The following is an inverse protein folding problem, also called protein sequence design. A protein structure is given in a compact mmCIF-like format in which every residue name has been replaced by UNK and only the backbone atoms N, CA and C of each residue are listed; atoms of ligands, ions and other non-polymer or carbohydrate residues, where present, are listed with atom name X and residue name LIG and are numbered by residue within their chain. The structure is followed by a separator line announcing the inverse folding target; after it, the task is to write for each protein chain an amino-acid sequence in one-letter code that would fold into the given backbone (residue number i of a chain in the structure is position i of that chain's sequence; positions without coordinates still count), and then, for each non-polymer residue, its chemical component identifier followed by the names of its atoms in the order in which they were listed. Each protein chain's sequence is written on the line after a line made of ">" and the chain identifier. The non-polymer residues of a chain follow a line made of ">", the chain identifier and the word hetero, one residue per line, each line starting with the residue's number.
data_IF_692481600350
#
_entry.id   IF_692481600350
#
_cell.length_a   1.000
_cell.length_b   1.000
_cell.length_c   1.000
_cell.angle_alpha   90.00
_cell.angle_beta   90.00
_cell.angle_gamma   90.00
#
_symmetry.space_group_name_H-M   'P 1'
#
loop_
_entity.id
_entity.type
_entity.pdbx_description
1 polymer ?
#
# COMPACT_ATOMS: atom_id res chain seq x y z
N UNK A 1 50.60 -31.93 13.05
CA UNK A 1 50.85 -30.55 12.90
C UNK A 1 51.50 -29.90 12.33
N UNK A 2 52.01 -30.36 11.63
CA UNK A 2 53.26 -30.05 10.56
C UNK A 2 52.74 -29.68 9.28
N UNK A 3 52.17 -30.94 8.84
CA UNK A 3 51.60 -30.28 7.70
C UNK A 3 50.30 -29.82 7.35
N UNK A 4 49.28 -29.15 8.57
CA UNK A 4 48.38 -28.29 8.91
C UNK A 4 48.91 -26.49 8.82
N UNK A 5 49.91 -26.53 9.63
CA UNK A 5 50.70 -25.44 9.54
C UNK A 5 51.39 -24.31 8.14
N UNK A 6 51.54 -25.85 7.02
CA UNK A 6 52.56 -25.61 5.93
C UNK A 6 50.82 -25.63 4.66
N UNK A 7 50.09 -26.30 5.26
CA UNK A 7 48.39 -25.66 4.35
C UNK A 7 48.37 -23.93 4.32
N UNK A 8 48.00 -24.30 6.03
CA UNK A 8 47.88 -22.46 6.25
C UNK A 8 48.60 -21.33 5.92
N UNK A 9 49.86 -21.88 5.48
CA UNK A 9 50.44 -20.90 4.76
C UNK A 9 50.87 -21.04 3.67
N UNK A 10 50.41 -22.06 3.14
CA UNK A 10 50.23 -22.23 1.18
C UNK A 10 48.64 -21.20 0.96
N UNK A 11 47.97 -21.68 1.97
CA UNK A 11 46.41 -20.33 1.87
C UNK A 11 47.10 -19.28 1.59
N UNK A 12 47.39 -18.81 2.97
CA UNK A 12 48.02 -17.35 2.87
C UNK A 12 48.69 -16.77 1.93
N UNK A 13 49.89 -17.44 1.22
CA UNK A 13 50.75 -16.83 0.06
C UNK A 13 49.65 -16.89 -1.33
N UNK A 14 48.73 -17.79 -1.15
CA UNK A 14 48.01 -18.09 -2.44
C UNK A 14 46.58 -16.26 -2.39
N UNK A 15 46.79 -16.09 -1.20
CA UNK A 15 45.61 -15.35 -0.72
C UNK A 15 46.43 -13.68 -0.71
N UNK A 16 47.86 -13.41 -0.53
CA UNK A 16 48.63 -12.75 -1.20
C UNK A 16 48.98 -12.45 -2.35
N UNK A 17 49.26 -13.51 -3.05
CA UNK A 17 49.64 -13.28 -4.63
C UNK A 17 48.30 -13.03 -5.54
N UNK A 18 46.95 -13.46 -5.14
CA UNK A 18 45.83 -12.76 -5.83
C UNK A 18 45.64 -11.49 -5.60
N UNK A 19 45.71 -11.38 -4.11
CA UNK A 19 45.83 -9.54 -3.96
C UNK A 19 46.60 -8.42 -4.31
N UNK A 20 47.70 -8.91 -4.44
CA UNK A 20 48.62 -8.15 -5.05
C UNK A 20 48.58 -7.60 -6.62
N UNK A 21 48.00 -8.88 -7.51
CA UNK A 21 47.96 -8.72 -9.21
C UNK A 21 46.31 -8.35 -8.68
N UNK A 22 45.54 -8.16 -8.13
CA UNK A 22 44.21 -7.17 -7.98
C UNK A 22 44.42 -6.07 -8.41
N UNK A 23 45.39 -5.24 -7.17
CA UNK A 23 45.47 -3.94 -7.13
C UNK A 23 46.26 -3.30 -8.57
N UNK A 24 47.03 -4.22 -8.77
CA UNK A 24 48.14 -3.73 -10.53
C UNK A 24 46.77 -3.54 -11.32
N UNK A 25 45.93 -4.43 -11.55
CA UNK A 25 44.61 -3.96 -12.25
C UNK A 25 43.86 -3.08 -12.16
N UNK A 26 43.51 -3.19 -10.60
CA UNK A 26 42.67 -1.83 -10.65
C UNK A 26 43.32 -0.31 -11.19
N UNK A 27 44.44 -0.44 -10.61
CA UNK A 27 45.38 0.82 -10.91
C UNK A 27 45.29 1.37 -12.21
N UNK A 28 45.62 0.42 -13.14
CA UNK A 28 45.88 0.48 -14.26
C UNK A 28 44.43 0.41 -14.93
N UNK A 29 43.48 0.31 -14.61
CA UNK A 29 42.41 0.44 -15.18
C UNK A 29 41.33 2.20 -14.83
N UNK A 30 41.93 2.37 -13.78
CA UNK A 30 41.70 3.50 -13.37
C UNK A 30 42.30 5.09 -13.79
N UNK A 31 43.94 4.64 -14.10
CA UNK A 31 44.50 5.34 -15.22
C UNK A 31 43.47 5.26 -16.81
N UNK A 32 43.53 4.32 -17.00
CA UNK A 32 42.71 4.36 -18.33
C UNK A 32 41.63 4.64 -18.41
N UNK A 33 40.60 4.22 -17.45
CA UNK A 33 39.21 5.34 -17.66
C UNK A 33 38.97 7.04 -17.10
N UNK A 34 40.16 7.29 -16.19
CA UNK A 34 40.64 8.83 -15.88
C UNK A 34 40.87 9.47 -16.98
N UNK A 35 41.77 8.62 -17.64
CA UNK A 35 42.21 9.37 -19.12
C UNK A 35 41.21 9.64 -19.80
N UNK A 36 40.27 8.71 -20.52
CA UNK A 36 38.87 8.46 -21.28
C UNK A 36 38.33 9.73 -20.82
N UNK A 37 38.21 9.49 -19.50
CA UNK A 37 36.98 11.01 -18.77
C UNK A 37 37.44 12.39 -19.14
N UNK A 38 39.01 12.25 -18.87
CA UNK A 38 39.43 13.79 -18.49
C UNK A 38 39.82 14.34 -20.51
N UNK A 39 40.07 13.38 -21.29
CA UNK A 39 40.02 13.61 -22.65
C UNK A 39 38.47 14.27 -23.30
N UNK A 40 37.81 13.40 -22.86
CA UNK A 40 35.48 13.67 -23.45
C UNK A 40 35.60 15.09 -22.82
N UNK A 41 35.97 15.22 -21.49
CA UNK A 41 35.78 16.42 -20.69
C UNK A 41 36.40 17.87 -21.43
N UNK A 42 37.87 17.49 -22.16
CA UNK A 42 38.62 18.51 -22.54
C UNK A 42 38.02 18.63 -23.64
N UNK A 43 37.17 17.41 -24.53
CA UNK A 43 36.57 17.56 -25.79
C UNK A 43 35.67 18.45 -25.97
N UNK A 44 34.78 18.16 -24.68
CA UNK A 44 33.55 18.79 -24.73
C UNK A 44 33.93 20.40 -24.46
N UNK A 45 34.80 20.77 -23.19
CA UNK A 45 34.97 22.03 -23.24
C UNK A 45 35.21 22.96 -23.98
N UNK A 46 36.02 22.26 -25.08
CA UNK A 46 36.52 22.85 -26.69
C UNK A 46 35.60 23.17 -27.81
N UNK A 47 34.26 22.54 -27.07
CA UNK A 47 33.00 22.55 -27.82
C UNK A 47 33.36 21.34 -29.02
N UNK A 48 33.95 20.76 -28.87
CA UNK A 48 34.08 19.52 -30.25
C UNK A 48 33.16 18.19 -29.73
N UNK A 49 31.91 18.56 -29.93
CA UNK A 49 30.85 17.35 -29.34
C UNK A 49 30.62 16.20 -30.01
N UNK A 50 30.59 16.60 -31.65
CA UNK A 50 31.09 14.93 -32.32
C UNK A 50 32.16 14.31 -32.30
N UNK A 51 32.94 14.93 -31.70
CA UNK A 51 34.38 13.83 -31.17
C UNK A 51 34.33 13.55 -29.73
N UNK A 52 33.21 13.59 -29.46
CA UNK A 52 33.08 13.32 -27.75
C UNK A 52 32.21 11.94 -28.19
N UNK A 53 31.28 12.49 -28.85
CA UNK A 53 30.85 10.78 -29.26
C UNK A 53 31.86 9.83 -29.54
N UNK A 54 32.64 10.01 -30.90
CA UNK A 54 33.16 9.39 -31.21
C UNK A 54 34.23 8.34 -30.96
N UNK A 55 34.90 9.37 -29.74
CA UNK A 55 35.68 8.60 -28.78
C UNK A 55 34.88 7.81 -27.67
N UNK A 56 33.70 7.95 -26.86
CA UNK A 56 33.13 7.31 -26.60
C UNK A 56 32.28 5.98 -26.99
N UNK A 57 32.57 5.76 -28.61
CA UNK A 57 32.16 4.65 -29.21
C UNK A 57 33.26 4.02 -29.70
N UNK A 58 34.36 4.65 -30.04
CA UNK A 58 36.15 4.12 -30.13
C UNK A 58 36.15 3.46 -28.66
N UNK A 59 36.13 3.58 -27.83
CA UNK A 59 36.48 3.51 -25.93
C UNK A 59 35.90 1.99 -25.53
N UNK A 60 35.51 0.97 -26.21
CA UNK A 60 34.40 0.26 -26.26
C UNK A 60 33.74 -0.08 -25.11
N UNK A 61 33.58 1.53 -24.34
CA UNK A 61 32.53 1.30 -23.29
C UNK A 61 31.49 0.88 -23.08
N UNK A 62 30.73 0.34 -24.81
CA UNK A 62 29.52 0.27 -25.38
C UNK A 62 29.11 -1.49 -25.50
N UNK A 63 29.98 -2.32 -25.36
CA UNK A 63 30.46 -3.57 -25.54
C UNK A 63 30.77 -4.21 -24.11
N UNK A 64 30.98 -3.78 -23.14
CA UNK A 64 31.57 -4.68 -22.24
C UNK A 64 30.46 -5.11 -21.21
N UNK A 65 29.85 -5.70 -21.81
CA UNK A 65 28.32 -6.76 -21.11
C UNK A 65 29.24 -8.17 -20.50
N UNK A 66 30.63 -8.22 -20.12
CA UNK A 66 31.11 -9.63 -20.01
C UNK A 66 31.28 -9.57 -18.34
N UNK A 67 30.55 -9.20 -17.55
CA UNK A 67 31.11 -8.65 -16.43
C UNK A 67 30.85 -9.46 -14.80
N UNK A 68 30.51 -10.83 -15.32
CA UNK A 68 29.72 -11.50 -14.15
C UNK A 68 31.20 -12.31 -13.29
N UNK A 69 32.71 -12.29 -13.42
CA UNK A 69 33.49 -12.56 -13.01
C UNK A 69 34.51 -11.62 -11.89
N UNK A 70 33.96 -10.64 -12.23
CA UNK A 70 34.98 -9.39 -11.47
C UNK A 70 34.89 -9.35 -9.90
N UNK A 71 35.69 -8.77 -8.80
CA UNK A 71 35.37 -8.70 -8.13
C UNK A 71 34.90 -7.52 -7.09
N UNK A 72 34.14 -7.15 -6.37
CA UNK A 72 32.78 -6.24 -5.68
C UNK A 72 33.64 -4.97 -6.06
N UNK A 73 35.05 -4.84 -5.28
CA UNK A 73 35.70 -3.33 -5.73
C UNK A 73 35.69 -2.58 -7.02
N UNK A 74 36.30 -3.57 -7.78
CA UNK A 74 36.51 -3.09 -9.06
C UNK A 74 35.21 -2.71 -10.01
N UNK A 75 34.08 -3.52 -9.65
CA UNK A 75 32.83 -2.98 -10.25
C UNK A 75 32.18 -1.83 -9.47
N UNK A 76 32.36 -1.82 -8.20
CA UNK A 76 32.12 -0.32 -7.78
C UNK A 76 33.05 1.42 -8.29
N UNK A 77 34.54 0.64 -8.71
CA UNK A 77 35.18 1.26 -9.21
C UNK A 77 34.70 2.21 -10.72
N UNK A 78 34.83 1.01 -11.20
CA UNK A 78 33.94 1.12 -12.83
C UNK A 78 32.97 1.93 -12.73
N UNK A 79 31.92 1.64 -12.06
CA UNK A 79 30.81 2.22 -12.02
C UNK A 79 30.89 3.77 -11.70
N UNK A 80 31.60 4.40 -10.62
CA UNK A 80 32.03 5.62 -10.77
C UNK A 80 32.32 6.71 -12.11
N UNK A 81 33.41 5.85 -12.33
CA UNK A 81 33.79 5.90 -14.24
C UNK A 81 32.67 6.30 -15.01
N UNK A 82 31.94 5.02 -15.19
CA UNK A 82 30.99 4.78 -15.97
C UNK A 82 29.87 5.72 -16.09
N UNK A 83 29.18 6.35 -14.88
CA UNK A 83 29.07 7.25 -14.39
C UNK A 83 29.78 8.26 -14.79
N UNK A 84 31.03 9.27 -14.43
CA UNK A 84 31.61 10.45 -15.03
C UNK A 84 31.34 10.38 -16.89
N UNK A 85 31.83 9.20 -17.15
CA UNK A 85 31.43 8.97 -18.62
C UNK A 85 30.06 9.27 -19.05
N UNK A 86 29.23 8.91 -18.85
CA UNK A 86 27.50 9.06 -18.95
C UNK A 86 27.15 10.16 -19.15
N UNK A 87 27.64 10.95 -17.84
CA UNK A 87 27.48 12.65 -18.18
C UNK A 87 27.92 13.39 -18.60
N UNK A 88 29.29 13.28 -19.13
CA UNK A 88 29.81 14.06 -20.32
C UNK A 88 29.16 13.72 -21.56
N UNK A 89 28.69 12.46 -21.89
CA UNK A 89 28.08 12.19 -22.69
C UNK A 89 26.97 12.47 -23.33
N UNK A 90 26.03 12.09 -22.46
CA UNK A 90 24.90 13.06 -22.21
C UNK A 90 25.02 14.22 -22.28
N UNK A 91 25.93 15.02 -21.76
CA UNK A 91 25.66 16.73 -22.06
C UNK A 91 26.05 16.82 -23.42
N UNK A 92 26.99 16.51 -24.18
CA UNK A 92 27.35 16.64 -25.42
C UNK A 92 26.10 15.99 -26.41
N UNK A 93 25.57 14.91 -26.44
CA UNK A 93 23.74 14.54 -27.05
C UNK A 93 23.04 15.97 -26.93
N UNK A 94 22.93 15.66 -25.58
CA UNK A 94 21.77 17.37 -25.31
C UNK A 94 22.48 18.36 -25.81
N UNK A 95 23.67 19.09 -25.68
CA UNK A 95 24.44 19.96 -26.74
C UNK A 95 24.04 19.52 -28.13
N UNK A 96 24.07 18.70 -28.20
CA UNK A 96 23.95 18.64 -30.26
C UNK A 96 22.21 18.32 -30.57
N UNK A 97 21.74 18.62 -29.63
CA UNK A 97 20.08 18.81 -30.02
C UNK A 97 19.66 17.17 -30.52
N UNK A 98 20.26 15.93 -29.89
CA UNK A 98 20.18 14.69 -29.86
C UNK A 98 19.40 14.06 -28.57
N UNK A 99 18.08 14.66 -28.02
CA UNK A 99 17.52 14.16 -26.73
C UNK A 99 17.18 12.51 -26.77
N UNK A 100 16.53 11.92 -27.76
CA UNK A 100 16.44 10.52 -27.85
C UNK A 100 17.67 9.23 -27.64
N UNK A 101 19.16 9.76 -27.98
CA UNK A 101 20.25 9.61 -27.42
C UNK A 101 20.63 9.86 -26.06
N UNK A 102 20.26 11.20 -25.60
CA UNK A 102 20.80 11.26 -24.39
C UNK A 102 20.08 10.38 -23.10
N UNK A 103 18.66 10.80 -23.34
CA UNK A 103 18.14 9.65 -22.45
C UNK A 103 18.26 8.35 -22.31
N UNK A 104 18.56 8.02 -22.86
CA UNK A 104 19.45 5.99 -23.14
C UNK A 104 20.57 6.63 -22.27
N UNK A 105 21.56 6.89 -22.35
CA UNK A 105 22.76 7.34 -21.62
C UNK A 105 22.33 8.05 -19.97
N UNK A 106 21.41 8.73 -20.14
CA UNK A 106 20.54 9.07 -18.54
C UNK A 106 19.94 8.15 -17.89
N UNK A 107 19.21 7.32 -18.58
CA UNK A 107 18.57 6.17 -18.17
C UNK A 107 19.97 5.08 -17.50
N UNK A 108 20.86 4.95 -18.10
CA UNK A 108 22.48 3.94 -17.66
C UNK A 108 23.12 5.04 -16.79
N UNK A 109 23.08 6.30 -16.36
CA UNK A 109 23.66 7.34 -15.76
C UNK A 109 22.33 6.65 -14.19
N UNK A 110 21.32 6.72 -14.36
CA UNK A 110 20.54 6.45 -13.53
C UNK A 110 20.66 4.91 -12.52
N UNK A 111 21.00 4.18 -13.38
CA UNK A 111 20.98 3.00 -12.99
C UNK A 111 22.59 3.21 -12.11
N UNK A 112 23.28 3.94 -12.19
CA UNK A 112 24.51 3.63 -11.66
C UNK A 112 24.59 4.33 -10.30
N UNK A 113 24.33 5.76 -10.63
CA UNK A 113 25.14 7.15 -9.84
C UNK A 113 23.10 7.15 -9.53
N UNK A 114 22.67 7.66 -7.77
CA UNK A 114 21.55 7.52 -7.27
C UNK A 114 21.75 8.66 -6.02
N UNK A 115 22.95 9.34 -6.19
CA UNK A 115 23.08 9.85 -4.78
C UNK A 115 23.05 11.70 -5.33
N UNK A 116 22.62 11.92 -3.66
CA UNK A 116 22.51 13.71 -3.87
C UNK A 116 23.56 14.74 -4.63
N UNK A 117 24.43 14.69 -4.91
CA UNK A 117 25.24 15.54 -5.21
C UNK A 117 24.65 15.30 -7.30
N UNK A 118 24.36 14.46 -7.70
CA UNK A 118 23.57 14.35 -8.78
C UNK A 118 22.08 15.11 -9.17
N UNK A 119 21.49 15.10 -7.76
CA UNK A 119 20.53 16.21 -8.07
C UNK A 119 20.70 17.50 -7.97
N UNK A 120 21.85 18.59 -7.56
CA UNK A 120 22.34 19.50 -7.63
C UNK A 120 23.02 19.68 -9.01
N UNK A 121 23.86 18.51 -9.16
CA UNK A 121 24.53 18.59 -11.03
C UNK A 121 23.24 18.72 -11.63
N UNK A 122 21.79 18.33 -12.12
CA UNK A 122 20.79 18.62 -12.63
C UNK A 122 20.12 19.55 -12.23
N UNK A 123 20.03 20.22 -11.10
CA UNK A 123 19.28 21.12 -10.81
C UNK A 123 20.09 22.67 -12.27
N UNK A 124 21.63 22.40 -11.90
CA UNK A 124 22.32 23.17 -12.62
C UNK A 124 21.80 22.82 -14.33
N UNK A 125 21.71 22.08 -14.94
CA UNK A 125 21.47 21.48 -16.28
C UNK A 125 19.95 22.17 -15.98
N UNK A 126 19.25 21.83 -14.98
CA UNK A 126 17.69 22.38 -15.48
C UNK A 126 17.74 24.12 -15.67
N UNK A 127 18.42 25.14 -14.84
CA UNK A 127 18.94 26.28 -14.87
C UNK A 127 19.11 26.91 -16.32
N UNK A 128 19.93 25.58 -17.26
CA UNK A 128 20.26 26.24 -18.59
C UNK A 128 19.08 26.57 -19.60
N UNK A 129 17.84 26.27 -18.95
CA UNK A 129 16.73 26.70 -20.09
C UNK A 129 16.50 25.90 -21.61
N UNK A 130 17.64 25.11 -21.75
CA UNK A 130 17.91 24.54 -22.96
C UNK A 130 17.20 23.46 -23.19
N UNK A 131 16.09 22.54 -22.18
CA UNK A 131 15.91 21.39 -21.97
C UNK A 131 14.89 21.02 -21.14
N UNK A 132 13.80 20.44 -21.88
CA UNK A 132 12.36 20.74 -21.05
C UNK A 132 12.07 19.05 -20.38
N UNK A 133 12.83 18.47 -19.81
CA UNK A 133 12.97 17.22 -19.35
C UNK A 133 12.76 17.00 -17.76
N UNK A 134 11.89 16.15 -17.34
CA UNK A 134 11.27 15.78 -15.92
C UNK A 134 11.84 14.40 -15.67
N UNK A 135 12.08 13.90 -14.33
CA UNK A 135 12.93 12.87 -13.62
C UNK A 135 11.92 11.84 -12.84
N UNK A 136 10.94 11.13 -13.42
CA UNK A 136 9.96 11.05 -12.27
C UNK A 136 10.52 9.85 -11.98
N UNK A 137 10.39 8.83 -10.70
CA UNK A 137 10.04 7.50 -10.01
C UNK A 137 9.51 6.64 -11.21
N UNK A 138 9.74 5.55 -11.89
CA UNK A 138 9.47 4.37 -12.41
C UNK A 138 8.86 3.30 -11.50
N UNK A 139 9.43 3.01 -10.86
CA UNK A 139 8.91 1.78 -9.80
C UNK A 139 9.20 1.73 -8.68
N UNK A 140 8.48 2.15 -7.82
CA UNK A 140 8.57 2.24 -6.53
C UNK A 140 8.20 0.82 -5.44
N UNK A 141 8.87 0.42 -4.20
CA UNK A 141 8.08 -0.62 -3.55
C UNK A 141 7.94 -0.12 -2.04
N UNK A 142 7.14 -0.54 -1.08
CA UNK A 142 6.76 0.20 0.10
C UNK A 142 5.83 -0.82 0.78
N UNK A 143 5.16 0.06 1.81
CA UNK A 143 4.49 -0.68 3.02
C UNK A 143 3.60 1.12 3.47
N UNK A 144 2.21 -0.01 3.32
CA UNK A 144 1.60 0.72 4.11
C UNK A 144 0.71 0.61 5.56
N UNK A 145 0.55 1.57 6.13
CA UNK A 145 -0.40 1.66 7.03
C UNK A 145 -1.38 2.43 7.36
N UNK A 146 -2.58 2.04 7.91
CA UNK A 146 -4.12 2.99 8.03
C UNK A 146 -5.11 2.29 8.67
N UNK A 147 -5.58 3.44 9.43
CA UNK A 147 -7.18 2.83 9.85
C UNK A 147 -8.06 2.76 8.97
N UNK A 148 -9.13 2.03 9.62
CA UNK A 148 -10.90 2.16 8.51
C UNK A 148 -11.97 2.23 9.29
N UNK A 149 -12.57 3.81 8.82
CA UNK A 149 -13.71 3.25 9.22
C UNK A 149 -15.12 3.20 8.76
N UNK A 150 -15.48 2.29 9.60
CA UNK A 150 -16.84 1.40 7.93
C UNK A 150 -18.03 1.75 8.34
N UNK A 151 -18.46 1.57 7.32
CA UNK A 151 -20.22 1.29 7.23
C UNK A 151 -20.67 0.54 6.93
N UNK A 152 -21.77 0.01 7.54
CA UNK A 152 -22.53 -1.11 7.14
C UNK A 152 -23.84 -0.28 6.64
N UNK A 153 -24.26 -1.09 5.33
CA UNK A 153 -25.27 -0.26 4.67
C UNK A 153 -26.10 -1.58 4.50
N UNK A 154 -27.44 -1.45 5.37
CA UNK A 154 -28.21 -2.59 4.74
C UNK A 154 -28.99 -2.42 3.60
N UNK A 155 -29.23 -3.51 2.92
CA UNK A 155 -30.03 -3.10 1.64
C UNK A 155 -31.58 -4.20 1.73
N UNK A 156 -32.02 -5.00 2.71
CA UNK A 156 -32.52 -5.91 2.42
C UNK A 156 -32.74 -6.64 4.12
N UNK A 157 -33.61 -6.23 4.64
CA UNK A 157 -33.63 -6.32 6.33
C UNK A 157 -34.47 -7.84 6.58
N UNK A 158 -33.77 -8.52 7.59
CA UNK A 158 -34.32 -9.79 8.20
C UNK A 158 -34.57 -10.44 9.58
N UNK A 159 -35.79 -10.88 10.22
CA UNK A 159 -35.98 -10.80 10.95
C UNK A 159 -36.40 -12.52 11.43
N UNK A 160 -36.21 -13.23 12.41
CA UNK A 160 -36.43 -14.79 12.77
C UNK A 160 -37.89 -14.48 13.49
N UNK A 161 -38.92 -13.55 13.77
CA UNK A 161 -40.02 -12.98 14.12
C UNK A 161 -40.55 -12.05 13.23
N UNK A 162 -41.49 -12.81 13.25
CA UNK A 162 -42.87 -11.87 12.16
C UNK A 162 -43.50 -11.23 13.32
N UNK A 163 -43.91 -10.19 13.54
CA UNK A 163 -44.52 -9.08 14.04
C UNK A 163 -46.06 -9.37 14.21
N UNK A 164 -46.42 -9.68 15.76
CA UNK A 164 -48.03 -10.17 15.37
C UNK A 164 -49.05 -9.04 15.65
N UNK A 165 -48.23 -7.35 16.09
CA UNK A 165 -48.78 -6.34 16.33
C UNK A 165 -49.46 -5.96 15.22
N UNK A 166 -50.79 -6.00 14.18
CA UNK A 166 -51.33 -4.97 13.58
C UNK A 166 -51.71 -3.64 14.46
N UNK A 167 -50.97 -2.67 14.33
CA UNK A 167 -51.71 -1.03 14.48
C UNK A 167 -50.75 -0.08 15.32
N UNK A 168 -49.86 -0.84 15.72
CA UNK A 168 -48.82 0.52 15.73
C UNK A 168 -47.13 0.49 15.65
N UNK A 169 -46.68 0.74 14.48
CA UNK A 169 -45.43 0.17 14.29
C UNK A 169 -44.09 0.52 15.02
N UNK A 170 -43.79 -0.39 15.98
CA UNK A 170 -43.09 -0.68 16.60
C UNK A 170 -42.00 -1.01 15.97
N UNK A 171 -40.74 -0.84 14.90
CA UNK A 171 -40.10 -0.78 14.35
C UNK A 171 -38.84 -1.75 14.92
N UNK A 172 -38.99 -2.68 15.24
CA UNK A 172 -37.86 -3.76 16.10
C UNK A 172 -36.77 -3.58 14.62
N UNK A 173 -36.35 -3.21 14.04
CA UNK A 173 -35.60 -2.78 12.62
C UNK A 173 -34.40 -2.47 13.55
N UNK A 174 -33.00 -3.64 13.31
CA UNK A 174 -31.63 -3.19 13.55
C UNK A 174 -31.36 -2.03 12.79
N UNK A 175 -30.44 -1.12 14.00
CA UNK A 175 -30.16 0.17 13.93
C UNK A 175 -28.69 -0.11 14.00
N UNK A 176 -27.94 0.19 12.90
CA UNK A 176 -26.94 0.22 12.55
C UNK A 176 -25.87 1.54 12.48
N UNK A 177 -24.98 1.28 13.40
CA UNK A 177 -24.30 2.46 13.99
C UNK A 177 -22.70 2.51 12.90
N UNK A 178 -22.29 3.82 12.67
CA UNK A 178 -21.00 4.07 11.78
C UNK A 178 -20.20 4.03 12.92
N UNK A 179 -18.80 3.88 12.38
CA UNK A 179 -17.61 4.37 13.19
C UNK A 179 -17.36 5.43 13.77
N UNK A 180 -17.95 6.23 13.33
CA UNK A 180 -17.98 7.63 14.16
C UNK A 180 -19.26 7.89 15.10
N UNK A 181 -20.17 7.20 15.89
CA UNK A 181 -20.82 7.21 16.58
C UNK A 181 -20.35 5.76 18.23
N UNK A 182 -19.62 5.10 17.54
CA UNK A 182 -19.05 4.34 18.95
C UNK A 182 -17.74 4.40 18.41
N UNK A 183 -17.06 5.06 19.85
CA UNK A 183 -15.45 5.17 19.94
C UNK A 183 -14.60 3.96 19.58
N UNK A 184 -15.45 2.89 19.63
CA UNK A 184 -14.24 1.84 19.40
C UNK A 184 -14.70 0.74 18.20
N UNK A 185 -15.07 1.47 16.77
CA UNK A 185 -15.22 0.88 15.49
C UNK A 185 -14.12 1.00 14.62
N UNK A 186 -13.11 1.37 15.24
CA UNK A 186 -12.29 1.91 13.79
C UNK A 186 -11.57 0.15 13.83
N UNK A 187 -11.21 0.13 12.23
CA UNK A 187 -10.42 -1.18 12.12
C UNK A 187 -9.14 -0.76 11.88
N UNK A 188 -8.71 -1.56 11.18
CA UNK A 188 -6.95 -0.98 10.63
C UNK A 188 -6.71 -1.87 9.30
N UNK A 189 -5.39 -1.13 8.73
CA UNK A 189 -5.09 -1.60 7.50
C UNK A 189 -3.70 -1.44 7.57
N UNK A 190 -3.15 -2.45 6.90
CA UNK A 190 -1.93 -2.78 6.28
C UNK A 190 -1.27 -3.56 5.20
N UNK A 191 -0.44 -3.47 4.41
CA UNK A 191 0.18 -3.73 3.26
C UNK A 191 1.01 -3.53 2.53
N UNK A 192 1.53 -4.00 1.16
CA UNK A 192 2.53 -3.56 0.66
C UNK A 192 1.95 -2.55 -0.50
N UNK A 193 2.93 -1.95 -1.22
CA UNK A 193 3.02 -0.99 -2.21
C UNK A 193 3.99 -1.20 -3.30
N UNK A 194 3.05 -1.16 -4.54
CA UNK A 194 3.92 -1.65 -5.85
C UNK A 194 3.40 0.05 -6.45
N UNK A 195 3.85 0.79 -7.15
CA UNK A 195 3.72 1.87 -7.67
C UNK A 195 4.39 1.79 -9.28
N UNK A 196 3.74 2.00 -10.35
CA UNK A 196 3.97 1.93 -11.73
C UNK A 196 4.08 3.23 -12.43
N UNK A 197 5.05 3.80 -12.53
CA UNK A 197 4.72 5.64 -13.16
C UNK A 197 4.21 4.87 -14.70
N UNK A 198 2.74 5.25 -15.56
CA UNK A 198 2.89 5.48 -16.41
C UNK A 198 3.25 6.49 -17.75
N UNK A 199 2.94 7.73 -17.35
CA UNK A 199 3.37 9.27 -17.55
C UNK A 199 3.89 9.73 -16.58
N UNK A 200 3.95 10.51 -16.79
CA UNK A 200 4.48 11.79 -15.59
C UNK A 200 3.10 12.20 -14.48
N UNK A 201 1.99 12.20 -15.01
CA UNK A 201 1.12 12.42 -13.97
C UNK A 201 0.09 11.13 -13.59
N UNK A 202 0.28 9.86 -14.30
CA UNK A 202 -0.56 8.82 -14.30
C UNK A 202 0.56 7.50 -13.65
N UNK A 203 -0.08 7.34 -12.83
CA UNK A 203 0.87 5.87 -12.10
C UNK A 203 -0.04 4.64 -11.74
N UNK A 204 0.35 3.49 -11.99
CA UNK A 204 -0.62 2.17 -11.64
C UNK A 204 -0.29 2.40 -9.89
N UNK A 205 -0.77 1.88 -9.32
CA UNK A 205 -0.80 1.55 -7.58
C UNK A 205 -1.28 0.37 -7.71
N UNK A 206 -0.82 -0.97 -7.25
CA UNK A 206 -1.49 -1.99 -6.92
C UNK A 206 -0.64 -2.24 -5.14
N UNK A 207 -1.90 -2.59 -3.94
CA UNK A 207 -1.61 -2.13 -2.82
C UNK A 207 -2.37 -3.71 -2.33
N UNK A 208 -1.47 -4.89 -2.19
CA UNK A 208 -2.22 -5.78 -1.63
C UNK A 208 -2.27 -5.67 0.34
N UNK A 209 -3.14 -5.67 0.94
CA UNK A 209 -3.39 -5.51 2.10
C UNK A 209 -4.09 -6.27 2.48
N UNK A 210 -4.24 -6.28 4.05
CA UNK A 210 -5.10 -6.88 5.08
C UNK A 210 -5.43 -5.91 5.92
N UNK A 211 -7.22 -6.17 5.61
CA UNK A 211 -8.06 -4.97 6.01
C UNK A 211 -9.11 -5.46 7.20
N UNK A 212 -8.73 -5.00 8.33
CA UNK A 212 -9.92 -5.34 9.46
C UNK A 212 -11.28 -4.17 9.07
N UNK A 213 -12.45 -4.92 8.83
CA UNK A 213 -13.64 -3.64 9.08
C UNK A 213 -14.76 -4.16 10.65
N UNK A 214 -14.59 -2.45 11.32
CA UNK A 214 -15.65 -3.54 12.07
C UNK A 214 -16.62 -2.27 12.54
N UNK A 215 -17.94 -3.16 12.65
CA UNK A 215 -18.86 -2.17 12.74
C UNK A 215 -19.91 -2.80 13.60
N UNK A 216 -21.08 -1.71 14.29
CA UNK A 216 -22.41 -2.52 15.29
C UNK A 216 -23.18 -2.11 15.07
N UNK A 217 -24.50 -2.99 15.53
CA UNK A 217 -25.89 -2.67 15.33
C UNK A 217 -26.61 -2.71 16.90
N UNK A 218 -27.60 -2.28 17.20
CA UNK A 218 -28.06 -2.02 17.98
C UNK A 218 -29.79 -2.82 17.85
N UNK A 219 -30.29 -4.40 18.39
CA UNK A 219 -31.18 -4.51 18.06
C UNK A 219 -32.25 -4.17 19.48
N UNK A 220 -33.37 -3.97 19.55
CA UNK A 220 -34.77 -4.01 20.49
C UNK A 220 -35.16 -5.31 20.63
N UNK A 221 -35.30 -6.12 21.74
CA UNK A 221 -36.95 -7.43 21.58
C UNK A 221 -37.45 -7.05 22.84
N UNK A 222 -38.76 -6.62 22.54
CA UNK A 222 -39.58 -6.41 23.36
C UNK A 222 -40.71 -7.61 23.35
N UNK A 223 -40.68 -8.69 24.47
CA UNK A 223 -41.86 -9.16 24.77
C UNK A 223 -42.89 -8.99 25.69
N UNK A 224 -44.39 -9.49 25.25
CA UNK A 224 -45.51 -8.93 26.08
C UNK A 224 -46.34 -10.27 25.89
N UNK A 225 -46.92 -10.63 27.28
CA UNK A 225 -48.00 -11.91 27.77
C UNK A 225 -48.83 -10.99 28.71
N UNK A 226 -50.06 -11.51 28.58
CA UNK A 226 -50.98 -11.19 29.50
C UNK A 226 -51.45 -12.42 29.55
N UNK A 227 -50.95 -13.53 30.73
CA UNK A 227 -51.33 -14.31 30.72
C UNK A 227 -52.87 -14.14 31.55
N UNK A 228 -53.50 -13.55 32.38
CA UNK A 228 -54.85 -13.17 32.76
C UNK A 228 -54.80 -11.56 33.36
N UNK A 229 -55.86 -11.40 33.04
CA UNK A 229 -57.01 -9.91 32.86
C UNK A 229 -56.05 -8.98 33.56
N UNK A 230 -55.19 -9.40 35.12
CA UNK A 230 -54.27 -8.62 35.57
C UNK A 230 -52.70 -8.59 35.49
N UNK A 231 -52.33 -9.62 34.96
CA UNK A 231 -50.92 -10.12 34.74
C UNK A 231 -50.14 -9.68 33.31
N UNK A 232 -49.33 -8.41 33.61
CA UNK A 232 -48.94 -8.42 32.30
C UNK A 232 -46.96 -8.46 32.22
N UNK A 233 -46.83 -9.85 31.55
CA UNK A 233 -44.77 -10.06 31.89
C UNK A 233 -44.96 -9.29 30.53
N UNK A 234 -43.29 -8.22 30.82
CA UNK A 234 -42.90 -7.80 29.60
C UNK A 234 -41.44 -8.06 30.09
N UNK A 235 -40.63 -8.45 28.91
CA UNK A 235 -39.35 -8.55 28.90
C UNK A 235 -38.82 -7.69 27.80
N UNK A 236 -38.36 -6.57 28.10
CA UNK A 236 -37.16 -5.89 27.11
C UNK A 236 -35.72 -6.16 26.98
N UNK A 237 -35.22 -6.74 25.90
CA UNK A 237 -33.72 -6.84 25.90
C UNK A 237 -33.52 -5.78 24.98
N UNK A 238 -32.17 -5.37 25.03
CA UNK A 238 -31.25 -4.51 24.32
C UNK A 238 -30.57 -5.34 24.19
N UNK A 239 -29.97 -5.60 22.60
CA UNK A 239 -28.80 -6.12 21.99
C UNK A 239 -27.84 -5.49 21.23
N UNK A 240 -26.36 -5.28 21.86
CA UNK A 240 -25.47 -4.74 20.95
C UNK A 240 -24.33 -5.59 20.10
N UNK A 241 -24.62 -5.96 19.42
CA UNK A 241 -23.66 -6.77 18.25
C UNK A 241 -22.76 -5.76 17.99
N UNK A 242 -21.26 -5.87 17.72
CA UNK A 242 -20.28 -5.60 16.92
C UNK A 242 -19.66 -6.95 16.24
N UNK A 243 -19.26 -6.63 15.37
CA UNK A 243 -18.67 -7.46 14.07
C UNK A 243 -17.31 -6.94 13.49
N UNK A 244 -16.45 -8.19 13.59
CA UNK A 244 -15.16 -8.00 12.95
C UNK A 244 -14.79 -8.38 11.96
N UNK A 245 -14.84 -7.69 10.93
CA UNK A 245 -14.05 -8.62 9.50
C UNK A 245 -12.77 -8.57 8.83
N UNK A 246 -12.31 -9.64 8.50
CA UNK A 246 -10.77 -9.27 7.70
C UNK A 246 -11.45 -9.79 6.52
N UNK A 247 -10.11 -8.88 5.79
CA UNK A 247 -10.05 -9.48 4.34
C UNK A 247 -8.71 -9.29 3.67
N UNK A 248 -8.32 -10.23 3.07
CA UNK A 248 -7.24 -10.24 2.50
C UNK A 248 -7.55 -9.04 1.30
N UNK A 249 -7.22 -7.92 0.86
CA UNK A 249 -8.03 -7.02 -0.29
C UNK A 249 -6.68 -6.84 -1.30
N UNK A 250 -6.97 -6.97 -3.00
CA UNK A 250 -5.73 -6.87 -3.66
C UNK A 250 -6.67 -5.36 -4.65
N UNK A 251 -6.44 -4.16 -4.06
CA UNK A 251 -6.74 -3.09 -4.87
C UNK A 251 -5.78 -3.04 -6.04
N UNK A 252 -6.43 -2.78 -7.43
CA UNK A 252 -5.49 -1.96 -8.44
C UNK A 252 -6.06 -0.45 -8.72
N UNK A 253 -5.36 0.45 -8.34
CA UNK A 253 -5.64 2.11 -8.31
C UNK A 253 -4.56 2.74 -9.23
N UNK A 254 -5.44 3.63 -10.18
CA UNK A 254 -4.74 4.97 -10.66
C UNK A 254 -4.85 5.96 -10.22
N UNK A 255 -3.38 6.19 -9.75
CA UNK A 255 -2.96 7.94 -9.60
C UNK A 255 -2.82 8.74 -9.99
N UNK A 256 -2.95 9.55 -10.08
CA UNK A 256 -2.93 11.20 -11.14
C UNK A 256 -2.15 11.81 -9.90
N UNK A 257 -1.08 12.27 -10.45
CA UNK A 257 0.00 13.36 -9.66
C UNK A 257 -1.00 14.79 -9.75
N UNK A 258 -0.46 15.83 -9.48
CA UNK A 258 -0.50 17.08 -9.99
C UNK A 258 0.55 17.78 -9.26
N UNK A 259 0.88 19.04 -9.40
CA UNK A 259 2.45 19.86 -9.50
C UNK A 259 3.46 18.98 -9.27
N UNK A 260 3.82 18.38 -10.18
CA UNK A 260 4.94 17.35 -10.50
C UNK A 260 6.19 18.43 -9.85
N UNK A 261 6.46 19.49 -10.18
CA UNK A 261 7.80 20.02 -9.74
C UNK A 261 8.13 20.26 -8.29
N UNK A 262 7.11 20.67 -7.47
CA UNK A 262 7.17 20.38 -6.02
C UNK A 262 7.73 19.11 -5.24
N UNK A 263 8.24 19.38 -4.08
CA UNK A 263 8.53 18.46 -2.93
C UNK A 263 6.97 17.85 -2.56
N UNK A 264 6.10 18.67 -2.56
CA UNK A 264 4.93 18.60 -2.09
C UNK A 264 3.83 18.11 -3.36
N UNK A 265 3.50 16.69 -3.41
CA UNK A 265 2.68 16.58 -4.29
C UNK A 265 1.22 15.74 -4.14
N UNK A 266 -0.18 16.61 -4.19
CA UNK A 266 -1.23 16.00 -3.86
C UNK A 266 -1.52 15.39 -5.31
N UNK A 267 -1.98 13.82 -5.07
CA UNK A 267 -2.58 13.11 -6.18
C UNK A 267 -4.26 13.32 -5.85
N UNK A 268 -4.71 12.07 -6.86
CA UNK A 268 -6.13 11.03 -6.85
C UNK A 268 -5.86 10.20 -6.93
N UNK A 269 -7.06 9.34 -6.70
CA UNK A 269 -6.72 7.69 -6.22
C UNK A 269 -8.03 7.67 -6.99
N UNK A 270 -7.95 6.54 -7.82
CA UNK A 270 -9.44 5.81 -8.78
C UNK A 270 -9.65 4.73 -9.18
N UNK A 271 -9.76 3.44 -8.69
CA UNK A 271 -10.05 2.02 -9.53
C UNK A 271 -10.92 0.63 -8.75
N UNK A 272 -10.06 -0.21 -8.37
CA UNK A 272 -11.08 -1.16 -8.23
C UNK A 272 -10.49 -1.71 -6.78
N UNK A 273 -11.12 -2.61 -6.39
CA UNK A 273 -10.35 -3.90 -5.47
C UNK A 273 -10.82 -5.27 -5.40
N UNK A 274 -10.37 -6.01 -5.50
CA UNK A 274 -11.20 -7.71 -4.40
C UNK A 274 -10.43 -8.02 -3.34
N UNK A 275 -11.45 -8.16 -2.29
CA UNK A 275 -10.87 -9.09 -1.14
C UNK A 275 -11.88 -10.17 -1.07
N UNK A 276 -10.85 -10.98 -0.21
CA UNK A 276 -10.99 -12.57 -0.03
C UNK A 276 -11.02 -12.51 1.39
N UNK A 277 -11.95 -12.79 1.87
CA UNK A 277 -12.60 -13.17 3.20
C UNK A 277 -11.62 -14.06 4.12
N UNK A 278 -10.80 -14.04 5.06
CA UNK A 278 -10.17 -14.34 6.32
C UNK A 278 -10.85 -14.88 7.37
N UNK A 279 -11.01 -13.33 7.77
CA UNK A 279 -12.37 -14.25 9.23
C UNK A 279 -12.98 -13.75 9.67
N UNK A 280 -14.28 -13.74 10.13
CA UNK A 280 -15.18 -12.81 10.44
C UNK A 280 -15.59 -12.86 12.40
N UNK A 281 -15.58 -12.08 13.34
CA UNK A 281 -16.55 -12.79 14.31
C UNK A 281 -17.28 -11.86 14.50
N UNK A 282 -18.00 -11.95 15.59
CA UNK A 282 -19.67 -11.44 15.77
C UNK A 282 -19.28 -11.15 17.57
N UNK A 283 -19.54 -10.52 18.38
CA UNK A 283 -19.55 -10.27 19.93
C UNK A 283 -20.87 -9.52 19.92
N UNK A 284 -21.87 -10.46 20.88
CA UNK A 284 -23.70 -10.00 21.00
C UNK A 284 -22.97 -9.76 22.75
N UNK A 285 -23.39 -8.52 22.97
CA UNK A 285 -23.81 -8.51 24.59
C UNK A 285 -25.34 -8.02 24.68
N UNK A 286 -25.83 -8.74 25.37
CA UNK A 286 -27.21 -8.79 25.84
C UNK A 286 -27.60 -7.96 27.05
N UNK A 287 -28.29 -7.18 27.40
CA UNK A 287 -28.90 -6.37 28.27
C UNK A 287 -30.48 -6.01 28.70
N UNK A 288 -30.60 -6.86 29.97
CA UNK A 288 -32.16 -7.18 30.27
C UNK A 288 -32.19 -5.53 30.28
N UNK A 289 -33.62 -4.72 30.36
CA UNK A 289 -33.59 -3.88 30.63
C UNK A 289 -34.22 -3.90 31.81
N UNK A 290 -34.14 -2.78 32.77
CA UNK A 290 -35.69 -2.89 34.06
C UNK A 290 -36.62 -2.51 33.74
N UNK A 291 -37.82 -3.62 33.83
CA UNK A 291 -39.19 -3.67 33.24
C UNK A 291 -39.65 -4.40 33.17
N UNK A 292 -39.78 -5.58 34.38
CA UNK A 292 -40.82 -6.24 33.89
C UNK A 292 -41.68 -6.11 34.86
N UNK A 293 -42.68 -5.82 34.85
CA UNK A 293 -44.08 -5.55 35.77
C UNK A 293 -45.03 -6.14 36.41
N UNK A 294 -44.68 -7.01 36.97
CA UNK A 294 -45.83 -8.35 37.48
C UNK A 294 -46.92 -7.24 38.27
N UNK A 295 -47.89 -7.40 37.95
CA UNK A 295 -48.95 -6.81 38.35
C UNK A 295 -48.96 -5.27 38.31
N UNK A 296 -48.36 -4.67 37.30
CA UNK A 296 -48.38 -3.13 37.28
C UNK A 296 -47.13 -2.61 38.31
N UNK A 297 -46.17 -3.35 39.36
CA UNK A 297 -45.43 -2.81 39.83
C UNK A 297 -43.85 -3.44 39.51
N UNK A 298 -42.96 -2.49 39.23
CA UNK A 298 -41.54 -2.99 39.28
C UNK A 298 -40.75 -3.87 40.22
N UNK A 299 -40.58 -4.48 39.01
CA UNK A 299 -39.53 -5.82 39.89
C UNK A 299 -38.48 -5.04 39.22
N UNK A 300 -37.49 -5.02 40.49
CA UNK A 300 -36.32 -4.53 40.01
C UNK A 300 -34.97 -6.02 40.15
N UNK A 301 -35.61 -6.56 38.49
CA UNK A 301 -34.65 -7.76 38.18
C UNK A 301 -33.19 -6.95 37.99
N UNK A 302 -32.15 -7.77 38.46
CA UNK A 302 -30.62 -7.34 38.70
C UNK A 302 -30.29 -7.34 36.92
N UNK A 303 -30.33 -7.05 36.24
CA UNK A 303 -29.89 -6.28 34.87
C UNK A 303 -28.68 -7.48 34.60
N UNK A 304 -28.93 -8.51 34.14
CA UNK A 304 -28.05 -9.19 33.89
C UNK A 304 -27.14 -8.60 32.33
N UNK A 305 -26.28 -8.74 32.50
CA UNK A 305 -25.40 -8.74 31.20
C UNK A 305 -24.65 -9.66 30.16
N UNK A 306 -25.15 -10.38 29.70
CA UNK A 306 -23.89 -11.18 28.95
C UNK A 306 -24.01 -10.79 27.50
N UNK A 307 -22.16 -12.10 27.31
CA UNK A 307 -21.71 -11.73 26.77
C UNK A 307 -21.02 -12.71 25.65
N UNK A 308 -21.38 -12.45 24.32
CA UNK A 308 -20.68 -13.92 23.49
C UNK A 308 -20.17 -13.56 22.54
N UNK A 309 -18.99 -13.87 22.10
CA UNK A 309 -18.40 -14.16 21.04
C UNK A 309 -18.52 -15.43 19.71
N UNK A 310 -18.85 -15.05 18.52
CA UNK A 310 -19.25 -15.83 17.83
C UNK A 310 -18.45 -16.31 16.44
N UNK A 311 -17.46 -17.19 15.81
CA UNK A 311 -17.25 -17.14 14.12
C UNK A 311 -18.43 -16.93 13.44
N UNK A 312 -18.46 -15.92 12.62
CA UNK A 312 -19.67 -15.65 11.60
C UNK A 312 -19.04 -15.85 10.48
N UNK A 313 -17.68 -16.33 9.86
CA UNK A 313 -17.02 -16.03 8.25
C UNK A 313 -18.14 -17.29 7.61
N UNK A 314 -18.42 -18.55 7.66
CA UNK A 314 -19.42 -18.79 6.94
C UNK A 314 -20.46 -18.29 6.48
N UNK A 315 -20.70 -17.59 7.31
CA UNK A 315 -21.84 -16.46 7.15
C UNK A 315 -22.29 -15.42 6.13
N UNK A 316 -20.95 -15.42 6.26
CA UNK A 316 -20.10 -14.08 5.03
C UNK A 316 -19.89 -15.04 3.83
N UNK A 317 -20.31 -13.88 2.32
CA UNK A 317 -19.94 -14.03 1.47
C UNK A 317 -17.98 -13.94 1.65
N UNK A 318 -17.63 -15.31 0.70
CA UNK A 318 -16.02 -15.47 0.35
C UNK A 318 -15.59 -14.01 -0.18
N UNK A 319 -15.92 -13.24 -0.85
CA UNK A 319 -15.89 -12.33 -2.04
C UNK A 319 -16.22 -11.28 -1.54
N UNK A 320 -15.29 -9.69 -1.69
CA UNK A 320 -15.80 -8.80 -1.42
C UNK A 320 -15.30 -7.41 -2.08
N UNK A 321 -16.14 -6.90 -3.38
CA UNK A 321 -15.63 -6.23 -4.25
C UNK A 321 -16.19 -4.62 -4.77
N UNK A 322 -15.19 -3.77 -5.21
CA UNK A 322 -15.73 -2.59 -4.98
C UNK A 322 -15.15 -1.46 -5.88
N UNK A 323 -15.54 -0.31 -5.57
CA UNK A 323 -14.86 1.11 -6.30
C UNK A 323 -13.58 1.85 -4.95
N UNK A 324 -12.56 2.12 -5.13
CA UNK A 324 -11.88 2.66 -4.65
C UNK A 324 -11.63 3.88 -5.24
N UNK A 325 -12.08 5.49 -4.48
CA UNK A 325 -11.94 6.53 -4.43
C UNK A 325 -10.88 7.42 -3.31
N UNK A 326 -10.41 8.20 -3.77
CA UNK A 326 -8.98 8.99 -3.47
C UNK A 326 -8.34 9.90 -3.43
N UNK A 327 -7.53 10.44 -1.90
CA UNK A 327 -6.81 11.84 -2.30
C UNK A 327 -5.61 11.36 -1.68
N UNK A 328 -4.77 12.11 -1.61
CA UNK A 328 -3.55 12.31 -0.77
C UNK A 328 -2.59 12.97 -1.41
N UNK A 329 -1.24 13.32 -0.80
CA UNK A 329 -0.19 14.15 -0.72
C UNK A 329 1.09 12.96 -0.41
N UNK A 330 2.21 13.32 -1.09
CA UNK A 330 3.14 12.62 -1.54
C UNK A 330 4.45 13.92 -0.65
N UNK A 331 5.18 13.17 -0.63
CA UNK A 331 6.68 14.24 -0.02
C UNK A 331 7.42 13.16 -0.43
N UNK A 332 8.88 14.03 -1.02
CA UNK A 332 10.02 13.29 -1.78
C UNK A 332 11.03 13.82 -0.97
N UNK A 333 11.55 12.38 -0.66
CA UNK A 333 13.06 12.55 0.56
C UNK A 333 13.76 11.34 -0.19
N UNK A 334 15.25 12.13 -1.15
CA UNK A 334 16.05 10.92 -1.66
C UNK A 334 15.44 10.17 -2.50
N UNK A 335 15.76 8.82 -2.27
CA UNK A 335 15.03 7.73 -2.95
C UNK A 335 13.73 7.24 -2.01
N UNK A 336 13.39 7.82 -1.18
CA UNK A 336 11.79 7.72 -0.24
C UNK A 336 10.63 8.09 -0.87
N UNK A 337 9.82 7.97 -0.56
CA UNK A 337 8.26 8.90 -1.17
C UNK A 337 7.46 8.84 0.07
N UNK A 338 7.28 9.58 1.05
CA UNK A 338 5.80 9.82 2.32
C UNK A 338 5.10 9.85 1.47
N UNK A 339 3.86 9.14 2.02
CA UNK A 339 2.95 9.69 1.73
C UNK A 339 1.72 9.24 2.77
N UNK A 340 0.79 10.71 2.93
CA UNK A 340 -0.70 10.28 3.26
C UNK A 340 -1.74 10.46 2.68
N UNK A 341 -2.68 9.73 2.69
CA UNK A 341 -4.05 9.71 1.57
C UNK A 341 -5.15 9.10 2.22
N UNK A 342 -6.36 9.77 2.14
CA UNK A 342 -7.73 9.17 2.25
C UNK A 342 -8.20 8.61 1.56
N UNK A 343 -8.89 7.26 1.46
CA UNK A 343 -9.83 6.51 0.31
C UNK A 343 -11.08 6.28 0.79
N UNK A 344 -11.80 6.56 0.28
CA UNK A 344 -13.42 5.91 0.27
C UNK A 344 -13.36 4.82 -0.57
N UNK A 345 -13.78 3.59 -0.24
CA UNK A 345 -14.28 2.52 -0.59
C UNK A 345 -16.07 1.82 -0.56
N UNK A 346 -16.32 1.90 -2.00
CA UNK A 346 -17.41 1.61 -2.39
C UNK A 346 -17.63 0.09 -2.65
N UNK A 347 -18.32 -0.11 -1.42
CA UNK A 347 -18.58 -2.25 -2.25
C UNK A 347 -19.32 -2.17 -2.70
N UNK A 348 -19.86 -3.27 -3.90
CA UNK A 348 -20.67 -3.52 -5.33
C UNK A 348 -21.30 -4.73 -4.97
N UNK A 349 -21.34 -5.45 -3.95
CA UNK A 349 -22.10 -6.38 -3.06
C UNK A 349 -22.24 -6.99 -2.20
N UNK A 350 -23.16 -7.37 -2.16
CA UNK A 350 -24.03 -8.18 -0.66
C UNK A 350 -22.59 -9.12 0.19
N UNK A 351 -21.86 -8.43 1.46
CA UNK A 351 -21.01 -9.00 2.22
C UNK A 351 -21.65 -10.41 2.67
N UNK A 352 -23.19 -10.54 3.01
CA UNK A 352 -23.52 -12.15 3.58
C UNK A 352 -24.18 -13.19 2.58
N UNK A 353 -23.77 -14.32 3.44
CA UNK A 353 -24.21 -15.27 2.55
C UNK A 353 -25.51 -15.63 2.46
N UNK A 354 -26.72 -15.38 1.66
CA UNK A 354 -27.95 -15.66 1.84
C UNK A 354 -28.30 -17.24 2.04
N UNK A 355 -27.18 -17.99 1.25
CA UNK A 355 -27.60 -19.74 1.69
C UNK A 355 -27.18 -19.88 2.93
N UNK A 356 -26.43 -19.17 4.08
CA UNK A 356 -26.12 -19.66 5.08
C UNK A 356 -26.19 -18.82 6.14
N UNK A 357 -27.52 -18.10 5.88
CA UNK A 357 -27.90 -17.04 7.13
C UNK A 357 -28.59 -17.78 8.66
N UNK A 358 -29.22 -18.89 8.26
CA UNK A 358 -29.37 -19.28 8.99
C UNK A 358 -29.17 -21.33 9.55
N UNK A 359 -27.46 -21.25 9.08
CA UNK A 359 -27.14 -22.19 9.40
C UNK A 359 -26.06 -22.01 11.12
N UNK A 360 -25.82 -21.00 11.34
CA UNK A 360 -25.39 -20.84 12.62
C UNK A 360 -26.98 -20.73 13.89
N UNK A 361 -26.85 -22.16 14.44
CA UNK A 361 -27.95 -22.46 14.99
C UNK A 361 -27.94 -21.66 16.95
N UNK A 362 -26.68 -21.41 17.40
CA UNK A 362 -26.51 -20.37 18.00
C UNK A 362 -27.01 -19.49 18.25
N UNK A 363 -26.25 -18.68 17.18
CA UNK A 363 -26.90 -17.69 16.76
C UNK A 363 -28.33 -17.01 16.33
N UNK A 364 -29.47 -18.07 15.99
CA UNK A 364 -30.40 -18.18 15.46
C UNK A 364 -31.50 -18.63 16.27
N UNK A 365 -31.43 -19.69 17.03
CA UNK A 365 -31.94 -19.84 18.31
C UNK A 365 -31.46 -19.81 19.41
N UNK A 366 -30.22 -19.47 20.01
CA UNK A 366 -30.05 -18.65 21.46
C UNK A 366 -30.07 -17.54 21.52
N UNK A 367 -29.63 -16.53 20.42
CA UNK A 367 -29.70 -15.00 20.42
C UNK A 367 -31.14 -14.73 19.28
N UNK A 368 -31.58 -15.17 18.89
CA UNK A 368 -32.27 -14.81 18.20
C UNK A 368 -32.32 -14.11 17.23
N UNK A 369 -31.17 -14.19 16.75
CA UNK A 369 -30.41 -12.99 15.45
C UNK A 369 -29.80 -13.55 14.34
N UNK A 370 -29.83 -12.92 13.06
CA UNK A 370 -29.64 -13.36 12.02
C UNK A 370 -28.74 -12.16 11.06
N UNK A 371 -27.96 -12.36 10.00
CA UNK A 371 -27.62 -11.10 9.37
C UNK A 371 -28.79 -10.39 8.11
N UNK A 372 -29.22 -9.21 8.12
CA UNK A 372 -29.51 -8.51 7.24
C UNK A 372 -28.38 -8.76 5.93
N UNK A 373 -29.17 -8.44 4.56
CA UNK A 373 -28.18 -8.38 3.45
C UNK A 373 -27.56 -7.21 3.09
N UNK A 374 -26.25 -6.85 3.29
CA UNK A 374 -25.92 -5.06 3.32
C UNK A 374 -25.02 -5.14 2.06
N UNK A 375 -24.34 -4.17 2.11
CA UNK A 375 -23.25 -3.27 1.51
C UNK A 375 -22.32 -2.68 2.45
N UNK A 376 -21.19 -3.20 2.47
CA UNK A 376 -19.64 -2.56 2.91
C UNK A 376 -18.89 -1.78 2.43
N UNK A 377 -19.07 -0.53 3.12
CA UNK A 377 -17.85 0.61 2.31
C UNK A 377 -17.46 1.40 3.52
N UNK A 378 -16.49 1.98 3.10
CA UNK A 378 -15.48 2.69 3.92
C UNK A 378 -14.55 3.58 4.03
N UNK A 379 -14.35 4.78 4.65
CA UNK A 379 -13.34 5.90 4.82
C UNK A 379 -11.92 5.12 5.25
N UNK A 380 -10.94 4.74 4.83
CA UNK A 380 -9.49 4.62 4.93
C UNK A 380 -8.71 5.83 5.08
N UNK A 381 -7.66 6.48 6.30
CA UNK A 381 -6.52 7.02 6.22
C UNK A 381 -5.42 6.38 6.22
N UNK A 382 -4.68 6.53 5.89
CA UNK A 382 -3.14 5.85 5.10
C UNK A 382 -2.21 6.75 5.06
N UNK A 383 -0.95 5.94 5.85
CA UNK A 383 0.54 6.64 5.98
C UNK A 383 0.95 5.52 4.83
N UNK A 384 2.06 5.89 3.97
CA UNK A 384 2.77 4.66 3.26
C UNK A 384 3.92 5.47 3.18
N UNK A 385 5.22 4.57 3.14
CA UNK A 385 6.58 4.88 2.55
C UNK A 385 6.68 3.89 1.91
N UNK A 386 7.65 4.20 0.67
CA UNK A 386 7.91 3.60 -0.35
C UNK A 386 9.38 3.72 -0.75
N UNK A 387 10.78 2.98 -1.41
CA UNK A 387 11.84 3.62 -1.99
C UNK A 387 11.64 3.39 -3.36
N UNK A 388 12.19 4.23 -4.50
CA UNK A 388 12.59 4.07 -5.35
C UNK A 388 13.56 3.75 -6.16
N UNK A 389 13.48 2.31 -7.01
CA UNK A 389 13.71 1.59 -7.71
C UNK A 389 14.77 1.91 -9.08
N UNK A 390 13.92 2.44 -9.87
CA UNK A 390 14.21 2.77 -10.89
C UNK A 390 13.70 4.86 -11.17
N UNK A 391 14.38 5.21 -12.14
CA UNK A 391 13.76 6.50 -12.26
C UNK A 391 13.49 6.41 -13.86
N UNK A 392 12.81 7.43 -14.41
CA UNK A 392 12.32 7.68 -16.17
C UNK A 392 12.77 9.17 -16.20
N UNK A 393 13.20 9.62 -17.05
CA UNK A 393 12.96 10.68 -18.07
C UNK A 393 11.92 10.66 -18.64
N UNK A 394 10.73 12.19 -18.42
CA UNK A 394 9.78 12.79 -19.08
C UNK A 394 10.37 13.76 -19.95
N UNK A 395 9.87 13.84 -20.96
CA UNK A 395 9.60 14.80 -21.60
C UNK A 395 8.50 15.92 -21.10
N UNK A 396 8.74 17.41 -20.94
CA UNK A 396 7.79 17.78 -20.22
C UNK A 396 6.33 18.03 -21.39
#
# INVERSE_FOLDING_TARGET
>A
MRYLLLLLLLSLMIQTSFAQDTDSKITLLNNKYKTIANNLEKLYQNGELEEVISLFRKSCLEKDEDLARESKDFRKVKKEFQADIYSIVCRAYIALDKPNLADRFLSKLFAIRVDEDFQEYWLAIRESKSYDYYIAPRLQIGGVIGSNLSFAMPTERFSIFNNMQLGNSISSEKKYFNSFEENNLIGFRLGFLLTYALTKNFALLIQPSYSNYRFAYRDFYGWADNPAPNLSLLLDLEKNSIQSINYIEIPAVMRYQFLIDKKFKPYLLLGAFNGLLSNASKTLVIKELPGIRINGEKTDFFGNTASARYDVTNLLSSHYYGLVIGTGMGYHFQNFRFSFSATYRYGLNNIVNPAQRYTNQDLVFGYHDIFDNMLLNSLSLQLSISYVLTHKAFRR
#
